data_IF_999090206150
#
_entry.id   IF_999090206150
#
_cell.length_a   1.000
_cell.length_b   1.000
_cell.length_c   1.000
_cell.angle_alpha   90.00
_cell.angle_beta   90.00
_cell.angle_gamma   90.00
#
_symmetry.space_group_name_H-M   'P 1'
#
loop_
_entity.id
_entity.type
_entity.pdbx_description
1 polymer ?
#
# COMPACT_ATOMS: atom_id res chain seq x y z
N UNK A 1 13.49 58.31 18.40
CA UNK A 1 12.70 57.75 18.26
C UNK A 1 13.12 57.32 16.77
N UNK A 2 13.47 55.58 16.93
CA UNK A 2 13.74 55.14 15.44
C UNK A 2 12.78 53.83 15.10
N UNK A 3 12.88 54.16 13.70
CA UNK A 3 12.00 53.62 12.73
C UNK A 3 11.61 52.13 12.49
N UNK A 4 10.17 51.86 13.13
CA UNK A 4 10.12 50.31 13.00
C UNK A 4 9.48 50.01 11.85
N UNK A 5 10.81 49.04 10.93
CA UNK A 5 10.46 48.97 9.92
C UNK A 5 10.05 47.54 9.85
N UNK A 6 8.70 47.61 9.68
CA UNK A 6 7.66 46.27 9.73
C UNK A 6 8.01 45.72 7.99
N UNK A 7 8.70 44.59 8.17
CA UNK A 7 8.88 43.56 7.48
C UNK A 7 7.81 42.31 7.96
N UNK A 8 6.96 42.28 7.09
CA UNK A 8 5.65 41.26 6.38
C UNK A 8 6.40 40.33 6.07
N UNK A 9 7.20 39.21 6.01
CA UNK A 9 7.50 38.03 5.36
C UNK A 9 6.62 37.13 5.41
N UNK A 10 6.01 36.94 4.16
CA UNK A 10 4.59 36.33 3.99
C UNK A 10 5.79 35.09 2.99
N UNK A 11 6.12 34.27 4.09
CA UNK A 11 6.62 32.65 3.96
C UNK A 11 5.35 32.04 3.38
N UNK A 12 5.19 32.31 1.98
CA UNK A 12 4.01 30.81 1.32
C UNK A 12 5.41 29.90 1.00
N UNK A 13 5.31 29.13 2.13
CA UNK A 13 5.82 27.83 2.08
C UNK A 13 5.02 26.57 1.63
N UNK A 14 4.75 26.68 -0.11
CA UNK A 14 4.14 26.28 -0.75
C UNK A 14 4.41 24.43 -0.16
N UNK A 15 3.76 23.87 0.79
CA UNK A 15 3.87 22.40 1.12
C UNK A 15 3.22 21.92 -0.34
N UNK A 16 4.31 21.38 -0.93
CA UNK A 16 4.60 20.55 -2.11
C UNK A 16 4.08 18.90 -1.58
N UNK A 17 2.94 18.94 -1.31
CA UNK A 17 2.56 17.54 -1.14
C UNK A 17 2.82 16.71 -2.21
N UNK A 18 3.27 15.31 -2.06
CA UNK A 18 3.68 14.76 -2.99
C UNK A 18 2.16 14.33 -3.09
N UNK A 19 1.60 14.62 -4.02
CA UNK A 19 0.92 14.35 -5.28
C UNK A 19 1.15 12.92 -5.58
N UNK A 20 0.60 11.99 -4.70
CA UNK A 20 0.33 10.33 -4.40
C UNK A 20 -0.48 10.26 -5.92
N UNK A 21 0.18 10.22 -7.12
CA UNK A 21 -0.60 9.85 -8.40
C UNK A 21 -0.44 8.59 -8.58
N UNK A 22 -2.07 8.08 -7.93
CA UNK A 22 -2.57 6.71 -7.60
C UNK A 22 -2.57 6.34 -9.62
N UNK A 23 -1.78 6.11 -9.80
CA UNK A 23 -1.38 5.32 -11.19
C UNK A 23 -2.83 4.55 -11.20
N UNK A 24 -3.53 4.51 -11.51
CA UNK A 24 -4.86 3.52 -11.85
C UNK A 24 -3.85 2.26 -12.06
N UNK A 25 -3.60 1.21 -10.93
CA UNK A 25 -2.29 0.34 -11.32
C UNK A 25 -3.49 -0.49 -12.77
N UNK A 26 -3.33 -0.56 -13.47
CA UNK A 26 -3.75 -1.79 -15.03
C UNK A 26 -4.24 -3.11 -13.91
N UNK A 27 -3.68 -3.10 -12.88
CA UNK A 27 -3.77 -4.72 -12.08
C UNK A 27 -5.38 -4.02 -10.79
N UNK A 28 -5.25 -2.99 -10.48
CA UNK A 28 -5.80 -2.55 -9.32
C UNK A 28 -7.77 -2.49 -9.26
N UNK A 29 -8.24 -3.60 -9.92
CA UNK A 29 -9.16 -4.10 -9.87
C UNK A 29 -9.21 -5.91 -10.04
N UNK A 30 -7.95 -6.00 -10.66
CA UNK A 30 -8.04 -7.60 -10.63
C UNK A 30 -7.47 -8.46 -9.65
N UNK A 31 -6.83 -7.67 -8.48
CA UNK A 31 -6.11 -7.87 -7.60
C UNK A 31 -6.97 -7.92 -5.90
N UNK A 32 -8.23 -7.27 -6.42
CA UNK A 32 -9.00 -7.46 -5.76
C UNK A 32 -8.68 -8.68 -4.58
N UNK A 33 -9.66 -9.86 -5.05
CA UNK A 33 -9.80 -11.30 -4.70
C UNK A 33 -8.45 -11.61 -4.13
N UNK A 34 -7.31 -11.39 -4.95
CA UNK A 34 -5.93 -12.15 -4.24
C UNK A 34 -5.52 -11.01 -3.22
N UNK A 35 -5.77 -9.70 -2.62
CA UNK A 35 -5.83 -9.24 -1.70
C UNK A 35 -6.04 -9.74 -0.24
N UNK A 36 -7.72 -10.03 -0.53
CA UNK A 36 -8.44 -10.46 0.39
C UNK A 36 -8.39 -11.71 0.22
N UNK A 37 -7.94 -13.04 -0.28
CA UNK A 37 -7.13 -13.95 0.41
C UNK A 37 -6.25 -13.66 0.77
N UNK A 38 -5.27 -13.04 0.65
CA UNK A 38 -4.12 -12.87 1.32
C UNK A 38 -4.19 -12.74 2.69
N UNK A 39 -5.04 -11.45 3.29
CA UNK A 39 -5.43 -11.02 4.47
C UNK A 39 -6.01 -12.04 5.14
N UNK A 40 -7.21 -12.80 5.07
CA UNK A 40 -7.83 -14.18 5.38
C UNK A 40 -7.01 -14.99 5.79
N UNK A 41 -5.95 -15.52 4.66
CA UNK A 41 -4.79 -16.44 4.91
C UNK A 41 -4.04 -16.05 5.80
N UNK A 42 -3.85 -14.65 5.89
CA UNK A 42 -2.92 -14.25 7.16
C UNK A 42 -3.21 -14.18 8.04
N UNK A 43 -4.44 -14.04 8.59
CA UNK A 43 -5.39 -14.10 9.63
C UNK A 43 -5.69 -15.68 10.58
N UNK A 44 -5.74 -16.34 9.31
CA UNK A 44 -5.70 -17.90 9.58
C UNK A 44 -4.94 -18.82 9.58
N UNK A 45 -3.52 -18.08 9.87
CA UNK A 45 -2.24 -18.87 9.70
C UNK A 45 -1.16 -18.59 11.38
N UNK A 46 -0.31 -19.40 11.61
CA UNK A 46 0.20 -18.91 12.58
C UNK A 46 1.38 -18.31 11.72
N UNK A 47 1.56 -16.91 11.30
CA UNK A 47 2.95 -16.57 10.38
C UNK A 47 3.80 -16.41 11.54
N UNK A 48 4.86 -17.22 11.31
CA UNK A 48 6.22 -17.02 12.32
C UNK A 48 7.21 -15.76 11.56
N UNK A 49 7.80 -16.01 10.37
CA UNK A 49 8.26 -15.43 9.62
C UNK A 49 7.20 -14.37 8.53
N UNK A 50 6.82 -13.04 8.57
CA UNK A 50 6.24 -12.65 7.90
C UNK A 50 6.40 -12.09 6.61
N UNK A 51 7.86 -11.86 6.49
CA UNK A 51 8.33 -11.05 5.14
C UNK A 51 8.40 -12.62 4.10
N UNK A 52 8.65 -13.98 4.73
CA UNK A 52 9.02 -14.95 4.22
C UNK A 52 7.63 -15.61 3.48
N UNK A 53 6.37 -15.17 4.43
CA UNK A 53 5.45 -15.84 3.91
C UNK A 53 4.68 -15.18 2.86
N UNK A 54 4.77 -13.71 2.85
CA UNK A 54 3.94 -12.76 2.56
C UNK A 54 5.27 -12.99 0.65
N UNK A 55 6.45 -13.05 0.58
CA UNK A 55 6.83 -13.31 -0.39
C UNK A 55 6.43 -14.49 -1.54
N UNK A 56 5.84 -15.97 -0.08
CA UNK A 56 5.60 -16.62 -0.95
C UNK A 56 3.91 -16.79 -1.26
N UNK A 57 3.70 -16.49 -0.99
CA UNK A 57 2.03 -15.63 -1.37
C UNK A 57 1.79 -15.17 -2.54
N UNK A 58 2.33 -13.79 -2.35
CA UNK A 58 2.17 -12.74 -3.81
C UNK A 58 3.29 -13.91 -4.84
N UNK A 59 4.30 -14.34 -4.74
CA UNK A 59 4.26 -15.04 -6.27
C UNK A 59 3.53 -16.10 -6.40
N UNK A 60 2.70 -16.61 -5.60
CA UNK A 60 1.73 -17.55 -6.32
C UNK A 60 0.51 -16.35 -6.77
N UNK A 61 0.36 -15.47 -6.07
CA UNK A 61 -0.71 -14.84 -6.95
C UNK A 61 -0.13 -13.76 -8.05
N UNK A 62 1.01 -13.29 -8.20
CA UNK A 62 1.61 -13.22 -9.17
C UNK A 62 2.20 -14.05 -10.50
N UNK A 63 2.32 -15.19 -10.14
CA UNK A 63 3.24 -16.56 -10.88
C UNK A 63 2.48 -16.36 -11.75
N UNK A 64 1.14 -15.99 -12.46
CA UNK A 64 0.60 -16.37 -14.09
C UNK A 64 0.26 -15.02 -14.64
N UNK A 65 1.15 -13.64 -14.41
CA UNK A 65 0.77 -12.89 -14.85
C UNK A 65 1.56 -12.87 -15.45
N UNK A 66 2.68 -13.65 -16.35
CA UNK A 66 3.53 -13.71 -16.99
C UNK A 66 4.70 -12.25 -16.84
N UNK A 67 4.47 -11.58 -18.11
CA UNK A 67 5.82 -10.09 -18.28
C UNK A 67 4.88 -9.25 -16.87
N UNK A 68 3.88 -9.26 -16.97
CA UNK A 68 3.36 -8.48 -14.80
C UNK A 68 3.82 -8.77 -14.43
N UNK A 69 3.80 -10.04 -13.71
CA UNK A 69 4.58 -10.78 -12.93
C UNK A 69 5.63 -9.60 -11.44
N UNK A 70 6.59 -9.46 -12.53
CA UNK A 70 7.17 -8.31 -11.90
C UNK A 70 6.65 -7.19 -11.37
N UNK A 71 5.66 -6.77 -11.72
CA UNK A 71 4.74 -5.12 -11.38
C UNK A 71 3.51 -5.67 -10.24
N UNK A 72 3.51 -6.65 -10.65
CA UNK A 72 2.33 -7.19 -9.39
C UNK A 72 3.01 -7.57 -8.02
N UNK A 73 4.40 -7.75 -8.14
CA UNK A 73 5.04 -8.49 -7.17
C UNK A 73 5.69 -7.03 -6.16
N UNK A 74 5.79 -5.97 -7.04
CA UNK A 74 6.15 -4.72 -6.27
C UNK A 74 5.22 -4.05 -6.09
N UNK A 75 3.64 -4.31 -6.85
CA UNK A 75 2.96 -3.75 -6.31
C UNK A 75 2.46 -3.88 -4.81
N UNK A 76 1.97 -5.31 -4.43
CA UNK A 76 2.36 -6.03 -2.95
C UNK A 76 3.06 -5.77 -2.52
N UNK A 77 4.39 -5.62 -2.33
CA UNK A 77 5.63 -5.10 -1.53
C UNK A 77 5.41 -3.78 -1.26
N UNK A 78 5.42 -2.57 -2.30
CA UNK A 78 5.04 -1.64 -1.52
C UNK A 78 3.53 -1.68 -0.85
N UNK A 79 2.36 -2.14 -0.58
CA UNK A 79 2.25 -2.13 0.68
C UNK A 79 1.69 -3.24 1.54
N UNK A 80 3.35 -3.75 2.13
CA UNK A 80 3.46 -5.13 2.73
C UNK A 80 3.29 -4.85 4.67
N UNK A 81 4.06 -3.47 4.73
CA UNK A 81 3.56 -3.17 6.02
C UNK A 81 1.66 -2.88 6.23
N UNK A 82 1.27 -2.18 5.04
CA UNK A 82 -0.08 -2.24 5.24
C UNK A 82 -0.86 -3.96 5.66
N UNK A 83 -0.71 -4.86 4.81
CA UNK A 83 -0.41 -5.96 5.33
C UNK A 83 -0.45 -6.97 5.90
N UNK A 84 0.71 -6.14 6.96
CA UNK A 84 1.10 -7.00 8.12
C UNK A 84 0.33 -6.16 9.15
N UNK A 85 -0.11 -4.58 9.15
CA UNK A 85 -0.96 -4.47 10.19
C UNK A 85 -2.40 -4.81 9.54
N UNK A 86 -2.91 -5.25 8.78
CA UNK A 86 -4.16 -5.69 8.54
C UNK A 86 -4.50 -7.25 9.09
N UNK A 87 -3.36 -8.11 8.99
CA UNK A 87 -3.61 -9.05 9.47
C UNK A 87 -3.46 -9.37 11.06
N UNK A 88 -2.77 -8.25 11.61
CA UNK A 88 -2.54 -8.61 12.64
C UNK A 88 -3.72 -7.82 13.69
N UNK A 89 -4.65 -6.93 13.10
CA UNK A 89 -5.46 -6.07 13.55
C UNK A 89 -6.90 -7.00 13.39
N UNK A 90 -6.93 -8.06 12.60
CA UNK A 90 -7.94 -8.95 11.93
C UNK A 90 -9.12 -7.82 11.25
N UNK A 91 -8.34 -6.75 10.18
CA UNK A 91 -8.97 -5.72 9.60
C UNK A 91 -9.97 -6.59 8.08
N UNK A 92 -11.02 -6.06 8.58
CA UNK A 92 -12.06 -6.91 7.57
C UNK A 92 -11.35 -6.26 5.89
N UNK A 93 -10.87 -7.52 5.42
CA UNK A 93 -10.14 -7.47 4.09
C UNK A 93 -10.58 -7.08 2.94
N UNK A 94 -12.44 -6.86 2.66
CA UNK A 94 -12.42 -6.16 1.67
C UNK A 94 -12.65 -4.50 1.36
N UNK A 95 -12.60 -4.21 3.10
CA UNK A 95 -12.33 -2.54 3.52
C UNK A 95 -10.57 -1.66 3.36
N UNK A 96 -9.84 -3.02 3.61
CA UNK A 96 -8.68 -2.97 3.89
C UNK A 96 -8.00 -3.20 2.40
N UNK A 97 -8.68 -4.06 1.43
CA UNK A 97 -7.80 -3.76 0.09
C UNK A 97 -8.38 -2.77 -0.62
N UNK A 98 -9.50 -2.02 -0.46
CA UNK A 98 -9.81 -0.41 -0.70
C UNK A 98 -8.59 0.44 -0.54
N UNK A 99 -9.09 0.31 0.68
CA UNK A 99 -8.08 1.76 1.25
C UNK A 99 -6.62 1.29 1.12
N UNK A 100 -6.34 0.20 -0.14
CA UNK A 100 -4.58 0.57 -0.54
C UNK A 100 -4.68 -0.09 -2.44
N UNK A 101 -6.01 0.81 -2.81
CA UNK A 101 -5.98 0.57 -3.92
C UNK A 101 -5.69 -1.18 -4.85
N UNK A 102 -6.02 -2.00 -4.12
CA UNK A 102 -6.50 -3.65 -5.39
C UNK A 102 -7.88 -3.82 -5.02
N UNK A 103 -8.60 -3.21 -4.65
CA UNK A 103 -9.98 -2.42 -4.75
C UNK A 103 -10.62 -1.05 -4.79
#
# INVERSE_FOLDING_TARGET
MRAVVLAAILIVATLATPVDIKKPSILGGALCIPCEDLIRNGENNEIGDFDTWFEKETNKVCGGLGILKGECKAYFKSKENEFNHFIKTKADPAASCKEIDFC
#
